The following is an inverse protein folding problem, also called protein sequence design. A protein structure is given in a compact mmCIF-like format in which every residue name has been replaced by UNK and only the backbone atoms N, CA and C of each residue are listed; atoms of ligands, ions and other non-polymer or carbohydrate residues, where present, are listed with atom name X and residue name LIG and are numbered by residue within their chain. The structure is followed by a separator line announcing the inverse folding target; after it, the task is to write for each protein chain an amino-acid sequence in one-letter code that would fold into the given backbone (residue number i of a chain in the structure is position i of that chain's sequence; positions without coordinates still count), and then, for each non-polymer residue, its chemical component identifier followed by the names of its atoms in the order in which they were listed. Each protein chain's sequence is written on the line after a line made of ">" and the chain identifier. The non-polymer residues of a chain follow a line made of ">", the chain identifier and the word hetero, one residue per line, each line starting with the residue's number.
data_IF_595649697830
#
_entry.id   IF_595649697830
#
_cell.length_a   1.000
_cell.length_b   1.000
_cell.length_c   1.000
_cell.angle_alpha   90.00
_cell.angle_beta   90.00
_cell.angle_gamma   90.00
#
_symmetry.space_group_name_H-M   'P 1'
#
loop_
_entity.id
_entity.type
_entity.pdbx_description
1 polymer ?
#
# COMPACT_ATOMS: atom_id res chain seq x y z
N UNK A 1 13.10 -6.62 -12.82
CA UNK A 1 12.02 -5.91 -12.81
C UNK A 1 10.96 -5.43 -13.83
N UNK A 2 9.49 -5.61 -13.44
CA UNK A 2 8.37 -5.78 -14.47
C UNK A 2 8.56 -4.89 -15.67
N UNK A 3 8.10 -5.00 -16.43
CA UNK A 3 7.77 -4.13 -18.00
C UNK A 3 7.28 -3.17 -17.43
N UNK A 4 6.07 -3.01 -16.49
CA UNK A 4 5.31 -2.13 -15.80
C UNK A 4 6.46 -0.44 -15.10
N UNK A 5 7.37 -1.44 -14.28
CA UNK A 5 8.14 -0.07 -13.95
C UNK A 5 9.26 0.33 -15.02
N UNK A 6 9.71 -0.54 -15.63
CA UNK A 6 10.26 0.63 -16.74
C UNK A 6 9.41 1.18 -16.99
N UNK A 7 8.09 1.04 -18.03
CA UNK A 7 7.02 2.33 -18.55
C UNK A 7 7.12 3.30 -17.52
N UNK A 8 7.13 3.30 -16.61
CA UNK A 8 6.76 4.08 -15.03
C UNK A 8 7.69 5.26 -15.28
N UNK A 9 8.71 4.84 -15.76
CA UNK A 9 10.73 5.19 -15.59
C UNK A 9 10.76 6.21 -16.97
N UNK A 10 9.98 5.42 -18.22
CA UNK A 10 9.79 6.10 -19.12
C UNK A 10 8.70 7.27 -19.09
N UNK A 11 7.68 6.91 -18.94
CA UNK A 11 6.97 8.30 -18.70
C UNK A 11 7.57 9.97 -18.16
N UNK A 12 7.99 9.10 -16.59
CA UNK A 12 9.12 9.70 -15.32
C UNK A 12 9.67 10.93 -16.50
N UNK A 13 10.50 9.93 -17.62
CA UNK A 13 11.62 10.26 -17.72
C UNK A 13 11.24 11.63 -19.38
N UNK A 14 10.28 10.68 -19.50
CA UNK A 14 9.56 11.54 -21.21
C UNK A 14 8.88 12.92 -20.17
N UNK A 15 8.27 12.92 -18.97
CA UNK A 15 7.51 14.07 -18.92
C UNK A 15 8.34 14.97 -18.17
N UNK A 16 9.77 14.81 -17.96
CA UNK A 16 10.45 15.69 -17.53
C UNK A 16 11.46 16.64 -19.16
N UNK A 17 11.20 15.64 -19.84
CA UNK A 17 11.85 16.13 -20.90
C UNK A 17 10.78 17.33 -21.83
N UNK A 18 9.44 16.94 -21.83
CA UNK A 18 8.53 17.83 -22.13
C UNK A 18 8.32 18.92 -21.25
N UNK A 19 8.10 19.34 -19.96
CA UNK A 19 8.97 20.12 -18.98
C UNK A 19 9.93 21.23 -19.39
N UNK A 20 10.94 20.44 -20.11
CA UNK A 20 12.14 21.59 -20.35
C UNK A 20 11.63 22.05 -21.63
N UNK A 21 10.66 22.16 -22.60
CA UNK A 21 10.54 22.67 -23.84
C UNK A 21 10.01 24.06 -23.29
N UNK A 22 10.46 25.40 -23.80
CA UNK A 22 10.22 26.60 -23.44
C UNK A 22 9.00 26.62 -24.43
N UNK A 23 9.01 26.30 -25.09
CA UNK A 23 7.71 26.74 -26.61
C UNK A 23 6.11 25.91 -25.73
N UNK A 24 5.06 27.06 -26.21
CA UNK A 24 3.84 26.47 -25.65
C UNK A 24 3.48 25.23 -26.49
N UNK A 25 3.93 24.96 -27.78
CA UNK A 25 3.86 23.70 -28.63
C UNK A 25 5.56 23.19 -28.72
N UNK A 26 4.86 22.19 -28.97
CA UNK A 26 6.07 20.68 -29.00
C UNK A 26 6.67 20.37 -30.43
N UNK A 27 7.76 21.41 -30.92
CA UNK A 27 7.92 21.29 -32.10
C UNK A 27 9.40 19.95 -32.33
N UNK A 28 9.82 19.53 -31.00
CA UNK A 28 10.75 18.73 -30.85
C UNK A 28 10.29 17.21 -31.45
N UNK A 29 10.69 16.79 -32.81
CA UNK A 29 10.32 15.75 -33.62
C UNK A 29 11.02 14.31 -32.33
N UNK A 30 12.27 14.67 -31.73
CA UNK A 30 12.77 13.91 -30.81
C UNK A 30 11.70 13.40 -29.63
N UNK A 31 11.13 14.41 -29.44
CA UNK A 31 10.03 14.49 -28.06
C UNK A 31 8.70 13.53 -28.53
N UNK A 32 8.18 14.14 -29.49
CA UNK A 32 7.28 12.95 -30.56
C UNK A 32 7.35 11.52 -30.45
N UNK A 33 8.73 11.08 -31.67
CA UNK A 33 9.42 10.23 -31.48
C UNK A 33 9.27 9.28 -30.14
N UNK A 34 9.73 10.13 -28.83
CA UNK A 34 9.93 9.26 -27.54
C UNK A 34 8.22 9.09 -27.25
N UNK A 35 7.04 9.99 -27.32
CA UNK A 35 5.50 9.90 -27.00
C UNK A 35 5.32 8.87 -27.82
N UNK A 36 5.64 8.53 -29.26
CA UNK A 36 5.35 7.78 -30.00
C UNK A 36 6.19 5.86 -29.60
N UNK A 37 7.46 6.05 -28.92
CA UNK A 37 8.14 4.83 -28.61
C UNK A 37 6.83 3.99 -27.38
N UNK A 38 7.22 5.46 -25.98
CA UNK A 38 6.18 5.22 -25.20
C UNK A 38 5.01 4.28 -25.20
N UNK A 39 3.72 5.04 -26.06
CA UNK A 39 2.61 4.18 -26.48
C UNK A 39 3.35 2.85 -27.04
N UNK A 40 3.84 2.41 -28.05
CA UNK A 40 3.94 1.65 -28.63
C UNK A 40 4.36 0.91 -28.04
N UNK A 41 5.41 1.06 -26.85
CA UNK A 41 5.80 0.18 -25.41
C UNK A 41 4.88 -0.93 -24.83
N UNK A 42 3.84 0.44 -24.36
CA UNK A 42 2.91 0.09 -23.45
C UNK A 42 1.55 -1.06 -24.55
N UNK A 43 1.04 -0.79 -25.54
CA UNK A 43 0.65 -1.70 -26.70
C UNK A 43 1.63 -2.86 -27.45
N UNK A 44 2.90 -2.78 -27.53
CA UNK A 44 3.53 -4.46 -27.37
C UNK A 44 3.74 -5.22 -26.06
N UNK A 45 4.39 -4.39 -25.41
CA UNK A 45 5.72 -5.23 -24.25
C UNK A 45 3.82 -5.67 -22.59
N UNK A 46 3.44 -4.67 -22.54
CA UNK A 46 2.79 -4.26 -21.44
C UNK A 46 1.03 -4.84 -21.50
N UNK A 47 0.59 -4.77 -22.56
CA UNK A 47 -0.77 -4.66 -22.72
C UNK A 47 -1.45 -6.28 -22.87
N UNK A 48 -0.16 -7.13 -23.45
CA UNK A 48 -1.01 -8.57 -23.70
C UNK A 48 -0.93 -8.98 -22.40
N UNK A 49 0.17 -8.82 -21.30
CA UNK A 49 0.10 -9.62 -19.99
C UNK A 49 -1.01 -8.65 -19.12
N UNK A 50 -2.05 -7.85 -19.47
CA UNK A 50 -2.99 -7.07 -18.77
C UNK A 50 -4.11 -7.47 -19.28
N UNK A 51 -4.65 -8.50 -20.33
CA UNK A 51 -5.91 -8.77 -21.14
C UNK A 51 -6.87 -8.97 -20.14
N UNK A 52 -6.97 -9.69 -19.58
CA UNK A 52 -8.07 -9.78 -18.61
C UNK A 52 -8.90 -8.52 -17.68
N UNK A 53 -7.94 -7.51 -17.42
CA UNK A 53 -8.18 -6.33 -16.32
C UNK A 53 -9.47 -5.21 -16.98
N UNK A 54 -10.69 -4.96 -16.19
CA UNK A 54 -11.17 -3.86 -16.83
C UNK A 54 -10.43 -2.55 -16.85
N UNK A 55 -9.76 -2.40 -15.60
CA UNK A 55 -9.05 -1.18 -15.78
C UNK A 55 -7.79 -0.87 -16.78
N UNK A 56 -7.82 -1.81 -17.86
CA UNK A 56 -7.10 -1.46 -19.09
C UNK A 56 -7.62 -0.74 -19.89
N UNK A 57 -8.84 -0.67 -19.95
CA UNK A 57 -9.53 -0.02 -20.92
C UNK A 57 -9.32 1.51 -21.02
N UNK A 58 -9.03 2.02 -19.81
CA UNK A 58 -8.62 3.62 -19.46
C UNK A 58 -7.48 3.79 -19.67
N UNK A 59 -6.53 2.79 -19.25
CA UNK A 59 -5.04 3.17 -19.81
C UNK A 59 -4.86 2.91 -21.68
N UNK A 60 -6.04 1.81 -21.95
CA UNK A 60 -5.89 1.86 -23.84
C UNK A 60 -5.99 3.19 -24.06
N UNK A 61 -6.82 3.74 -23.46
CA UNK A 61 -7.79 5.26 -24.27
C UNK A 61 -6.26 6.29 -23.93
N UNK A 62 -5.93 6.40 -22.80
CA UNK A 62 -4.75 7.31 -22.90
C UNK A 62 -3.39 7.02 -23.78
N UNK A 63 -3.12 5.85 -23.79
CA UNK A 63 -2.07 5.35 -24.89
C UNK A 63 -2.30 5.54 -26.03
N UNK A 64 -3.83 5.40 -27.13
CA UNK A 64 -4.24 5.93 -27.91
C UNK A 64 -3.77 7.22 -27.95
N UNK A 65 -4.47 8.29 -27.23
CA UNK A 65 -4.64 9.64 -27.41
C UNK A 65 -3.44 10.01 -27.68
N UNK A 66 -2.12 9.38 -26.81
CA UNK A 66 -0.55 9.64 -26.55
C UNK A 66 0.25 9.35 -28.03
N UNK A 67 -0.62 8.35 -28.65
CA UNK A 67 0.18 8.08 -30.15
C UNK A 67 -0.34 9.45 -31.43
N UNK A 68 -1.55 9.54 -31.21
CA UNK A 68 -2.01 10.16 -31.68
C UNK A 68 -1.69 11.67 -31.81
N UNK A 69 -0.84 12.12 -30.55
CA UNK A 69 -0.87 13.39 -30.30
C UNK A 69 0.85 13.49 -30.85
N UNK A 70 1.59 12.24 -30.70
CA UNK A 70 3.02 12.11 -31.22
C UNK A 70 2.85 12.77 -32.62
N UNK A 71 1.61 12.03 -33.28
CA UNK A 71 1.80 12.73 -34.90
C UNK A 71 1.15 14.42 -35.53
N UNK A 72 1.50 14.91 -34.24
CA UNK A 72 1.32 16.45 -34.17
C UNK A 72 2.21 17.20 -33.48
N UNK A 73 1.93 18.59 -33.67
CA UNK A 73 2.28 19.45 -32.59
C UNK A 73 1.36 20.22 -31.15
N UNK A 74 1.52 19.01 -30.46
CA UNK A 74 0.38 19.41 -29.55
C UNK A 74 0.86 20.21 -28.28
N UNK A 75 -0.02 20.84 -27.85
CA UNK A 75 0.33 22.12 -26.33
C UNK A 75 1.08 21.67 -25.26
N UNK A 76 2.42 21.80 -25.07
CA UNK A 76 3.42 21.25 -23.92
C UNK A 76 1.84 20.79 -22.51
N UNK A 77 1.59 21.77 -22.37
CA UNK A 77 0.69 21.67 -21.00
C UNK A 77 -0.55 20.12 -21.43
N UNK A 78 -1.11 19.78 -22.48
CA UNK A 78 -1.66 18.79 -22.89
C UNK A 78 -0.46 17.71 -22.95
N UNK A 79 -0.08 17.24 -23.22
CA UNK A 79 0.95 16.31 -23.40
C UNK A 79 1.57 15.87 -21.38
N UNK A 80 1.84 17.33 -20.64
CA UNK A 80 2.04 16.85 -19.26
C UNK A 80 1.08 16.42 -18.29
N UNK A 81 -0.27 16.53 -18.84
CA UNK A 81 -1.48 16.28 -18.26
C UNK A 81 -1.69 14.62 -18.73
N UNK A 82 -1.71 14.78 -19.84
CA UNK A 82 -1.45 13.44 -20.47
C UNK A 82 -0.75 12.37 -20.17
N UNK A 83 0.37 12.36 -19.46
CA UNK A 83 1.51 11.74 -19.05
C UNK A 83 1.13 11.61 -17.61
N UNK A 84 0.85 12.72 -16.82
CA UNK A 84 0.42 12.22 -15.37
C UNK A 84 -0.66 11.45 -15.39
N UNK A 85 -1.22 11.57 -16.62
CA UNK A 85 -3.18 10.07 -16.55
C UNK A 85 -2.63 9.13 -16.78
N UNK A 86 -1.46 8.63 -17.83
CA UNK A 86 -1.26 7.47 -18.06
C UNK A 86 -0.32 6.76 -16.52
N UNK A 87 0.36 7.59 -16.16
CA UNK A 87 1.42 7.36 -15.06
C UNK A 87 -0.31 6.83 -13.72
N UNK A 88 -0.73 7.54 -13.87
CA UNK A 88 -1.99 7.15 -12.21
C UNK A 88 -2.47 5.67 -13.21
N UNK A 89 -2.93 6.05 -14.59
CA UNK A 89 -3.52 4.68 -14.54
C UNK A 89 -2.84 3.24 -14.44
N UNK A 90 -1.13 3.22 -14.58
CA UNK A 90 -0.50 2.45 -14.93
C UNK A 90 -0.46 1.92 -13.03
N UNK A 91 -0.49 3.20 -12.60
CA UNK A 91 0.06 2.50 -11.02
C UNK A 91 -1.39 1.92 -10.06
N UNK A 92 -2.51 2.14 -11.03
CA UNK A 92 -3.66 1.88 -10.05
C UNK A 92 -4.22 0.48 -11.13
N UNK A 93 -3.54 0.21 -12.10
CA UNK A 93 -3.07 -1.06 -12.84
C UNK A 93 -2.03 -1.90 -12.22
N UNK A 94 -0.88 -1.64 -11.68
CA UNK A 94 0.10 -2.29 -10.66
C UNK A 94 -0.34 -2.86 -9.40
N UNK A 95 -1.32 -2.14 -8.57
CA UNK A 95 -1.80 -2.08 -7.56
C UNK A 95 -3.07 -3.01 -8.10
N UNK A 96 -4.00 -3.06 -8.84
CA UNK A 96 -4.61 -4.25 -9.10
C UNK A 96 -4.43 -5.31 -9.52
N UNK A 97 -2.81 -5.45 -9.97
CA UNK A 97 -2.14 -6.76 -10.38
C UNK A 97 -1.73 -7.55 -9.10
N UNK A 98 -0.88 -6.47 -8.14
CA UNK A 98 -0.60 -6.68 -7.14
C UNK A 98 -1.51 -7.78 -6.04
N UNK A 99 -2.83 -6.85 -5.81
CA UNK A 99 -4.60 -7.70 -5.60
C UNK A 99 -4.77 -9.15 -6.09
N UNK A 100 -4.89 -8.79 -7.56
CA UNK A 100 -5.26 -10.32 -8.10
C UNK A 100 -4.23 -11.28 -7.70
N UNK A 101 -3.02 -11.48 -8.13
CA UNK A 101 -2.02 -12.57 -7.43
C UNK A 101 -2.20 -12.89 -6.17
N UNK A 102 -2.63 -11.91 -4.64
CA UNK A 102 -2.99 -12.18 -3.72
C UNK A 102 -4.70 -13.47 -3.69
N UNK A 103 -4.94 -13.24 -4.93
CA UNK A 103 -6.45 -14.11 -5.04
C UNK A 103 -6.06 -15.64 -5.31
N UNK A 104 -4.91 -15.72 -5.97
CA UNK A 104 -4.53 -17.42 -6.79
C UNK A 104 -3.79 -17.61 -5.28
N UNK A 105 -3.40 -16.77 -4.70
CA UNK A 105 -2.72 -17.30 -3.13
C UNK A 105 -3.98 -17.73 -1.82
N UNK A 106 -5.31 -18.01 -2.15
CA UNK A 106 -6.27 -17.83 -1.05
C UNK A 106 -5.94 -19.54 -0.52
N UNK A 107 -5.12 -20.27 -0.96
CA UNK A 107 -4.44 -21.19 0.78
C UNK A 107 -3.23 -20.71 0.72
N UNK A 108 -2.63 -20.60 0.37
CA UNK A 108 -0.85 -19.84 1.03
C UNK A 108 -1.25 -18.72 1.57
N UNK A 109 -2.22 -17.87 1.58
CA UNK A 109 -2.88 -17.22 2.79
C UNK A 109 -3.65 -17.32 4.15
N UNK A 110 -4.08 -18.66 3.85
CA UNK A 110 -4.68 -18.98 5.16
C UNK A 110 -3.61 -20.02 6.11
N UNK A 111 -2.39 -20.37 5.26
CA UNK A 111 -1.78 -20.96 6.11
C UNK A 111 -0.80 -19.80 7.19
N UNK A 112 -0.42 -18.81 5.70
CA UNK A 112 0.58 -17.46 6.84
C UNK A 112 -0.57 -16.98 8.35
N UNK A 113 -2.12 -16.78 7.61
CA UNK A 113 -2.71 -16.87 8.96
C UNK A 113 -3.04 -17.53 10.10
N UNK A 114 -2.54 -18.83 9.83
CA UNK A 114 -2.98 -19.84 10.58
C UNK A 114 -1.36 -19.83 11.63
N UNK A 115 -0.21 -19.82 10.97
CA UNK A 115 1.02 -19.43 11.99
C UNK A 115 1.32 -18.43 12.39
N UNK A 116 0.22 -17.60 12.18
CA UNK A 116 0.06 -16.07 13.21
C UNK A 116 -0.64 -16.17 14.45
N UNK A 117 -1.88 -17.06 13.76
CA UNK A 117 -2.97 -17.49 15.13
C UNK A 117 -2.08 -18.14 16.27
N UNK A 118 -1.18 -19.14 15.48
CA UNK A 118 -0.93 -20.34 16.17
C UNK A 118 0.35 -19.63 17.42
N UNK A 119 1.25 -18.26 16.60
CA UNK A 119 2.43 -17.46 17.38
C UNK A 119 1.80 -16.77 18.41
N UNK A 120 0.48 -16.27 17.72
CA UNK A 120 0.02 -15.13 18.58
C UNK A 120 -1.48 -15.69 20.01
N UNK A 121 -1.41 -17.04 19.58
CA UNK A 121 -1.80 -17.91 21.01
C UNK A 121 -1.36 -18.11 22.11
N UNK A 122 0.39 -18.33 21.42
CA UNK A 122 1.49 -18.96 22.73
C UNK A 122 1.89 -17.69 23.14
N UNK A 123 2.03 -16.28 22.30
CA UNK A 123 2.71 -15.39 22.91
C UNK A 123 1.63 -14.40 23.72
N UNK A 124 0.45 -13.93 23.25
CA UNK A 124 -0.88 -13.07 23.23
C UNK A 124 -2.38 -13.64 23.29
N UNK A 125 -2.81 -14.56 24.14
CA UNK A 125 -4.14 -15.42 23.52
C UNK A 125 -5.17 -14.20 23.00
N UNK A 126 -4.82 -12.98 23.64
CA UNK A 126 -6.42 -11.81 23.56
C UNK A 126 -5.89 -11.28 21.99
N UNK A 127 -4.67 -11.00 22.03
CA UNK A 127 -4.27 -10.97 20.26
C UNK A 127 -4.76 -11.54 19.42
N UNK A 128 -4.14 -13.07 19.37
CA UNK A 128 -4.76 -13.90 18.84
C UNK A 128 -6.08 -14.06 18.65
N UNK A 129 -7.36 -13.84 19.52
CA UNK A 129 -8.59 -13.92 19.80
C UNK A 129 -9.50 -12.88 18.89
N UNK A 130 -8.90 -11.83 18.79
CA UNK A 130 -9.02 -10.03 18.18
C UNK A 130 -8.93 -10.77 16.69
N UNK A 131 -7.45 -11.13 16.31
CA UNK A 131 -6.91 -11.44 15.11
C UNK A 131 -8.07 -12.51 14.40
N UNK A 132 -8.17 -13.37 15.27
CA UNK A 132 -9.34 -14.36 14.75
C UNK A 132 -10.38 -13.58 14.24
N UNK A 133 -11.58 -13.22 15.18
CA UNK A 133 -12.16 -12.40 14.89
C UNK A 133 -12.54 -11.44 13.64
N UNK A 134 -11.43 -10.79 13.65
CA UNK A 134 -11.55 -10.49 12.07
C UNK A 134 -11.28 -11.20 10.70
N UNK A 135 -10.30 -12.09 11.07
CA UNK A 135 -10.51 -13.44 9.42
C UNK A 135 -11.66 -13.57 9.68
N UNK A 136 -12.94 -13.99 10.84
CA UNK A 136 -13.95 -14.50 10.65
C UNK A 136 -15.41 -13.74 10.12
N UNK A 137 -15.11 -12.43 10.59
CA UNK A 137 -15.86 -11.28 10.14
C UNK A 137 -15.48 -11.00 8.26
N UNK A 138 -14.31 -11.26 8.07
CA UNK A 138 -13.87 -10.84 6.61
C UNK A 138 -14.50 -12.13 5.76
N UNK A 139 -14.35 -13.42 6.21
CA UNK A 139 -15.02 -14.43 5.59
C UNK A 139 -16.45 -14.23 5.59
N UNK A 140 -17.67 -13.51 6.20
CA UNK A 140 -18.50 -12.98 5.88
C UNK A 140 -18.82 -12.52 4.45
N UNK A 141 -19.75 -12.38 3.60
CA UNK A 141 -19.98 -11.89 2.11
C UNK A 141 -20.77 -11.22 2.90
N UNK A 142 -21.85 -11.09 3.53
CA UNK A 142 -22.65 -9.62 3.98
C UNK A 142 -22.54 -9.19 4.81
N UNK A 143 -22.41 -7.61 5.37
CA UNK A 143 -22.01 -7.26 6.43
C UNK A 143 -22.81 -5.71 6.66
N UNK A 144 -23.29 -5.18 7.25
CA UNK A 144 -23.54 -4.27 7.27
C UNK A 144 -22.27 -2.76 7.32
N UNK A 145 -21.75 -3.19 8.38
CA UNK A 145 -20.13 -2.72 8.91
C UNK A 145 -18.98 -3.10 9.05
N UNK A 146 -17.90 -2.88 8.73
CA UNK A 146 -16.73 -3.42 8.43
C UNK A 146 -15.57 -2.82 9.54
N UNK A 147 -16.45 -2.16 10.80
CA UNK A 147 -15.72 -0.93 11.49
C UNK A 147 -15.04 -2.04 12.58
N UNK A 148 -15.99 -2.89 13.23
CA UNK A 148 -15.59 -3.88 14.21
C UNK A 148 -14.37 -4.68 13.81
N UNK A 149 -14.69 -5.63 12.77
CA UNK A 149 -13.02 -5.86 12.22
C UNK A 149 -11.88 -4.91 12.19
N UNK A 150 -11.92 -3.42 11.44
CA UNK A 150 -10.74 -2.89 11.49
C UNK A 150 -10.04 -2.72 13.06
N UNK A 151 -11.25 -2.78 14.04
CA UNK A 151 -11.11 -2.40 15.62
C UNK A 151 -9.93 -3.70 15.94
N UNK A 152 -10.73 -4.66 15.72
CA UNK A 152 -10.05 -6.05 16.04
C UNK A 152 -8.23 -6.57 15.52
N UNK A 153 -8.55 -5.97 14.18
CA UNK A 153 -7.45 -5.82 13.47
C UNK A 153 -6.20 -4.88 14.04
N UNK A 154 -6.49 -3.40 14.41
CA UNK A 154 -5.82 -2.71 15.09
C UNK A 154 -5.72 -3.58 16.59
N UNK A 155 -6.24 -4.05 17.49
CA UNK A 155 -6.23 -4.50 18.67
C UNK A 155 -5.06 -5.52 18.97
N UNK A 156 -5.15 -6.88 17.93
CA UNK A 156 -4.54 -7.42 17.55
C UNK A 156 -2.85 -7.40 17.39
N UNK A 157 -2.66 -6.24 16.80
CA UNK A 157 -1.40 -5.07 16.58
C UNK A 157 -0.83 -4.80 18.10
N UNK A 158 -1.59 -3.87 18.80
CA UNK A 158 -1.48 -3.13 19.73
C UNK A 158 -1.04 -4.06 21.34
N UNK A 159 -1.90 -5.24 20.85
CA UNK A 159 -1.43 -6.03 21.82
C UNK A 159 -0.23 -6.95 21.71
N UNK A 160 0.12 -6.89 20.97
CA UNK A 160 1.26 -7.95 20.27
C UNK A 160 2.06 -7.12 20.39
N UNK A 161 1.98 -6.34 20.53
CA UNK A 161 3.38 -4.80 20.53
C UNK A 161 3.51 -4.73 22.14
N UNK A 162 2.64 -4.46 22.52
CA UNK A 162 2.74 -4.41 24.35
C UNK A 162 3.07 -5.39 25.15
N UNK A 163 2.61 -6.46 24.11
CA UNK A 163 3.46 -8.07 24.99
C UNK A 163 4.64 -8.04 24.87
N UNK A 164 5.81 -7.89 23.24
CA UNK A 164 6.59 -8.01 22.76
C UNK A 164 7.91 -7.15 23.33
N UNK A 165 7.40 -5.51 23.52
CA UNK A 165 7.95 -4.61 24.10
C UNK A 165 6.92 -4.14 24.78
N UNK A 166 6.90 -4.31 26.01
CA UNK A 166 6.96 -3.64 27.22
C UNK A 166 7.34 -2.53 27.48
N UNK A 167 6.53 -1.25 27.85
CA UNK A 167 7.05 0.33 27.48
C UNK A 167 8.67 0.64 28.69
N UNK A 168 8.14 -0.28 30.19
CA UNK A 168 9.73 0.24 30.43
C UNK A 168 10.62 -0.31 29.82
N UNK A 169 10.65 -1.78 28.99
CA UNK A 169 12.11 -2.16 28.50
C UNK A 169 12.56 -1.18 27.17
N UNK A 170 11.43 -1.22 26.85
CA UNK A 170 12.11 0.43 25.61
C UNK A 170 11.97 1.47 26.14
N UNK A 171 11.77 1.85 27.26
CA UNK A 171 12.39 3.04 27.57
C UNK A 171 13.83 3.05 28.58
N UNK A 172 14.13 1.70 28.50
CA UNK A 172 15.20 1.44 29.04
C UNK A 172 16.65 1.27 27.96
N UNK A 173 16.17 1.39 26.76
CA UNK A 173 17.12 1.19 25.76
C UNK A 173 18.14 2.36 26.03
N UNK A 174 19.46 2.23 25.42
CA UNK A 174 20.44 3.24 25.33
C UNK A 174 20.12 4.88 24.72
N UNK A 175 18.97 4.39 23.99
CA UNK A 175 18.81 5.51 22.68
C UNK A 175 17.47 5.87 22.71
N UNK A 176 16.58 5.37 23.69
CA UNK A 176 15.12 5.70 23.81
C UNK A 176 14.86 7.18 23.57
N UNK A 177 14.11 7.99 22.89
CA UNK A 177 13.95 9.32 23.05
C UNK A 177 12.48 9.21 22.70
N UNK A 178 11.59 9.56 23.57
CA UNK A 178 9.80 10.16 23.69
C UNK A 178 10.17 10.99 22.43
N UNK A 179 9.10 10.22 21.64
CA UNK A 179 8.40 11.28 20.46
C UNK A 179 7.68 12.44 20.79
N UNK A 180 7.70 13.76 19.94
CA UNK A 180 7.04 14.49 20.67
C UNK A 180 5.86 14.96 20.80
N UNK A 181 5.37 14.93 22.26
CA UNK A 181 4.03 14.56 23.25
C UNK A 181 3.20 13.49 23.00
N UNK A 182 4.49 12.35 22.92
CA UNK A 182 3.88 11.12 23.51
C UNK A 182 4.57 10.55 24.62
N UNK A 183 3.57 10.26 25.55
CA UNK A 183 3.90 9.95 27.02
C UNK A 183 4.48 8.35 27.64
N UNK A 184 4.83 7.63 26.32
CA UNK A 184 4.80 5.99 26.52
C UNK A 184 5.70 6.28 25.36
N UNK A 185 6.34 5.21 24.93
CA UNK A 185 6.92 4.48 23.60
C UNK A 185 5.63 4.34 22.66
N UNK A 186 6.07 4.94 21.36
CA UNK A 186 4.28 4.92 20.50
C UNK A 186 4.99 3.35 20.01
N UNK A 187 3.59 3.13 18.77
CA UNK A 187 4.04 1.79 18.25
C UNK A 187 5.17 1.48 17.47
N UNK A 188 5.55 3.28 16.91
CA UNK A 188 6.72 2.46 16.26
C UNK A 188 8.31 2.03 16.93
N UNK A 189 8.28 2.72 17.97
CA UNK A 189 9.47 2.93 18.49
C UNK A 189 9.87 0.95 19.30
N UNK A 190 8.33 0.26 19.47
CA UNK A 190 8.13 -0.72 20.15
C UNK A 190 8.57 -1.65 18.96
N UNK A 191 8.10 -1.54 17.58
CA UNK A 191 8.30 -2.05 16.32
C UNK A 191 10.23 -2.01 16.48
N UNK A 192 10.70 -1.01 16.76
CA UNK A 192 12.12 -1.01 16.11
C UNK A 192 12.66 -1.52 17.38
N UNK A 193 12.67 -2.07 18.93
CA UNK A 193 12.92 -2.53 19.87
C UNK A 193 12.96 -4.20 19.51
N UNK A 194 11.67 -4.33 19.06
CA UNK A 194 11.25 -6.13 18.39
C UNK A 194 12.44 -6.70 17.74
N UNK A 195 12.75 -5.92 15.91
CA UNK A 195 13.49 -6.48 15.12
C UNK A 195 14.77 -6.02 15.49
N UNK A 196 15.46 -5.12 16.35
CA UNK A 196 16.54 -4.77 16.52
C UNK A 196 16.73 -6.08 17.87
N UNK A 197 16.08 -6.24 18.76
CA UNK A 197 15.99 -7.74 19.56
C UNK A 197 16.25 -8.83 18.80
N UNK A 198 16.19 -8.99 17.58
CA UNK A 198 16.05 -10.01 17.02
C UNK A 198 17.48 -10.16 15.59
N UNK A 199 17.59 -8.86 15.63
CA UNK A 199 19.38 -8.80 15.30
C UNK A 199 19.28 -8.63 13.76
N UNK A 200 17.84 -7.91 13.19
CA UNK A 200 17.53 -7.29 12.56
C UNK A 200 18.43 -5.61 11.81
N UNK A 201 18.71 -5.79 10.97
CA UNK A 201 19.80 -4.44 10.03
C UNK A 201 18.69 -3.25 9.91
N UNK A 202 18.99 -1.96 10.37
CA UNK A 202 18.83 -0.47 10.32
C UNK A 202 17.90 -0.62 9.14
N UNK A 203 17.82 -0.86 8.13
CA UNK A 203 17.31 -0.74 6.79
C UNK A 203 15.90 -1.39 6.62
N UNK A 204 16.18 -2.55 7.15
CA UNK A 204 14.78 -3.74 7.97
C UNK A 204 13.86 -3.11 8.39
N UNK A 205 14.34 -2.67 9.36
CA UNK A 205 13.94 -2.40 10.52
C UNK A 205 12.83 -1.09 9.84
N UNK A 206 13.79 -0.28 9.55
CA UNK A 206 12.90 1.40 8.75
C UNK A 206 11.52 1.12 7.98
N UNK A 207 11.65 0.35 7.11
CA UNK A 207 10.64 -0.55 6.51
C UNK A 207 9.60 -1.26 7.41
N UNK A 208 9.71 -1.93 8.24
CA UNK A 208 8.71 -2.50 9.23
C UNK A 208 8.12 -1.10 9.91
N UNK A 209 9.22 -0.31 10.52
CA UNK A 209 8.25 1.15 11.10
C UNK A 209 7.28 1.95 10.44
N UNK A 210 7.95 2.59 8.99
CA UNK A 210 6.61 2.84 8.19
C UNK A 210 5.54 2.45 7.62
N UNK A 211 5.73 0.90 7.84
CA UNK A 211 4.20 0.44 7.39
C UNK A 211 3.35 0.25 8.76
N UNK A 212 4.43 0.21 10.00
CA UNK A 212 3.24 0.65 11.13
C UNK A 212 2.80 1.42 11.34
N UNK A 213 3.75 2.86 11.12
CA UNK A 213 3.33 4.11 11.01
C UNK A 213 2.33 4.55 10.02
N UNK A 214 2.26 3.92 8.46
CA UNK A 214 1.22 3.87 7.92
C UNK A 214 -0.45 3.45 8.70
N UNK A 215 -0.09 1.80 8.98
CA UNK A 215 -1.22 1.66 9.76
C UNK A 215 -1.83 2.26 10.76
N UNK A 216 -0.91 3.30 11.62
CA UNK A 216 -1.81 3.93 12.73
C UNK A 216 -2.21 4.85 12.09
N UNK A 217 -1.50 5.74 10.90
CA UNK A 217 -2.71 6.74 10.50
C UNK A 217 -3.79 6.29 9.93
N UNK A 218 -3.81 5.63 8.98
CA UNK A 218 -4.77 4.96 8.32
C UNK A 218 -6.14 4.48 9.42
N UNK A 219 -5.53 3.82 10.25
CA UNK A 219 -6.58 3.38 11.58
C UNK A 219 -6.89 4.50 12.21
N UNK A 220 -5.59 5.25 12.51
CA UNK A 220 -6.18 6.44 13.32
C UNK A 220 -7.14 7.61 12.64
N UNK A 221 -6.93 7.69 11.35
CA UNK A 221 -7.77 8.40 10.06
C UNK A 221 -8.76 7.83 10.32
N UNK A 222 -9.34 6.65 10.02
CA UNK A 222 -10.72 5.88 10.14
C UNK A 222 -11.41 5.86 11.95
N UNK A 223 -10.40 6.13 13.27
CA UNK A 223 -11.17 6.34 14.12
C UNK A 223 -11.82 7.99 14.90
N UNK A 224 -10.29 8.44 14.10
CA UNK A 224 -10.41 9.90 14.24
C UNK A 224 -11.79 10.66 13.52
N UNK A 225 -12.38 9.65 12.35
CA UNK A 225 -13.28 10.04 11.24
C UNK A 225 -14.63 9.79 11.80
N UNK A 226 -14.65 8.33 12.41
CA UNK A 226 -15.36 7.28 13.11
C UNK A 226 -15.98 8.95 14.55
N UNK A 227 -14.71 9.10 15.64
CA UNK A 227 -15.21 9.92 16.48
C UNK A 227 -15.76 11.45 16.38
N UNK A 228 -15.36 12.39 15.46
CA UNK A 228 -15.47 13.28 14.72
C UNK A 228 -16.82 13.16 14.03
N UNK A 229 -16.96 11.91 13.46
CA UNK A 229 -18.78 11.62 12.83
C UNK A 229 -19.51 11.30 13.54
N UNK A 230 -19.75 11.10 14.89
CA UNK A 230 -20.54 11.00 15.85
C UNK A 230 -21.00 12.22 16.49
N UNK A 231 -20.16 13.69 16.19
CA UNK A 231 -20.88 14.33 16.32
C UNK A 231 -21.82 14.95 14.94
N UNK A 232 -21.05 14.40 14.24
CA UNK A 232 -21.92 15.40 12.81
C UNK A 232 -22.38 14.19 11.74
N UNK A 233 -23.10 13.17 11.17
CA UNK A 233 -23.70 12.39 10.74
C UNK A 233 -23.29 12.66 9.15
N UNK A 234 -22.87 11.49 8.50
CA UNK A 234 -22.45 11.46 7.12
C UNK A 234 -21.94 11.97 6.46
N UNK A 235 -20.34 11.14 5.68
CA UNK A 235 -20.24 10.19 4.90
C UNK A 235 -18.73 9.98 5.04
N UNK A 236 -18.51 8.38 5.68
CA UNK A 236 -17.40 7.17 4.53
C UNK A 236 -17.42 6.39 5.60
N UNK A 237 -18.11 5.15 4.67
CA UNK A 237 -18.28 3.87 5.07
C UNK A 237 -16.68 3.18 5.09
N UNK A 238 -16.51 2.58 6.23
CA UNK A 238 -15.37 1.73 6.41
C UNK A 238 -15.98 0.37 4.89
N UNK A 239 -15.14 0.01 3.99
CA UNK A 239 -15.60 -1.22 3.30
C UNK A 239 -14.58 -2.06 3.20
N UNK A 240 -15.31 -3.70 3.08
CA UNK A 240 -14.64 -5.03 3.02
C UNK A 240 -13.28 -4.80 2.57
N UNK A 241 -12.81 -3.65 1.44
CA UNK A 241 -11.87 -3.33 0.27
C UNK A 241 -10.77 -3.00 1.59
N UNK A 242 -11.39 -2.32 1.96
CA UNK A 242 -10.31 -1.10 3.27
C UNK A 242 -9.98 -2.04 4.33
N UNK A 243 -10.67 -3.29 4.84
CA UNK A 243 -10.32 -4.02 6.10
C UNK A 243 -9.29 -5.03 5.44
N UNK A 244 -9.49 -5.47 4.09
CA UNK A 244 -8.87 -6.58 3.75
C UNK A 244 -7.49 -5.58 3.49
N UNK A 245 -7.42 -4.24 3.10
CA UNK A 245 -6.27 -3.77 2.74
C UNK A 245 -5.67 -3.73 4.15
N UNK A 246 -6.14 -3.61 5.08
CA UNK A 246 -5.68 -3.34 6.63
C UNK A 246 -4.91 -4.56 6.72
N UNK A 247 -5.71 -5.35 7.50
CA UNK A 247 -5.87 -7.11 7.04
C UNK A 247 -4.18 -7.47 6.41
N UNK A 248 -3.85 -7.24 5.11
CA UNK A 248 -2.57 -7.64 4.76
C UNK A 248 -1.55 -6.72 5.29
N UNK A 249 -1.84 -5.45 5.47
CA UNK A 249 -0.68 -4.65 6.60
C UNK A 249 -0.39 -5.56 7.84
N UNK A 250 -1.14 -5.73 8.50
CA UNK A 250 -0.90 -5.90 10.14
C UNK A 250 -0.47 -7.29 9.54
N UNK A 251 -1.04 -8.04 8.64
CA UNK A 251 -0.51 -9.75 8.47
C UNK A 251 1.20 -9.31 8.18
N UNK A 252 1.63 -7.97 7.26
CA UNK A 252 2.56 -8.48 6.76
C UNK A 252 3.74 -7.88 8.21
N UNK A 253 3.19 -6.90 9.10
CA UNK A 253 4.02 -6.05 10.33
C UNK A 253 3.87 -7.69 11.39
N UNK A 254 2.76 -8.33 11.67
CA UNK A 254 2.99 -9.26 12.19
C UNK A 254 3.77 -10.41 11.68
N UNK A 255 3.71 -10.57 10.87
CA UNK A 255 4.95 -11.80 10.11
C UNK A 255 6.81 -11.20 10.96
N UNK A 256 6.69 -9.90 10.51
CA UNK A 256 7.82 -9.54 11.18
C UNK A 256 8.16 -9.57 12.53
N UNK A 257 7.02 -9.11 13.01
CA UNK A 257 6.93 -9.33 14.67
C UNK A 257 7.07 -10.69 15.42
N UNK A 258 6.53 -11.57 14.65
CA UNK A 258 6.21 -12.73 14.99
C UNK A 258 7.64 -14.06 14.17
N UNK A 259 8.44 -13.21 13.33
CA UNK A 259 9.61 -14.40 12.88
C UNK A 259 8.96 -15.33 11.72
N UNK A 260 8.04 -14.71 11.28
CA UNK A 260 7.24 -16.03 10.40
C UNK A 260 7.23 -15.35 8.86
N UNK A 261 8.50 -16.67 8.17
CA UNK A 261 8.36 -16.21 6.86
C UNK A 261 7.03 -16.22 5.83
N UNK A 262 7.79 -14.92 5.36
CA UNK A 262 6.34 -14.63 3.91
C UNK A 262 6.79 -15.62 2.86
N UNK A 263 6.21 -16.42 2.72
CA UNK A 263 6.44 -17.47 1.39
C UNK A 263 5.37 -16.89 0.04
#
# INVERSE_FOLDING_TARGET
>A
MSELSHLLKEIDALKKAVRAVENKQIFSRGICDQLHATAQSYFANLRPDLAHSDKVAAADKLFTQMHELSRKSPSRQKCIDLLADARRALVRIEGAVLSQSAGSSESKTNEVDALILSSLNDVCPAASASYQQALEDMAQSVRISWRGSATELREALRETLDKLAPDKEVEAEPNYKPEPNAQRPTMKQKVRFILKSRGLNSSQVTTSEDTTRFIEESLGGITRSIYNRSSVSTHTPTTREEVVRIHALVRLVLCELLAIPLG
#
